data_IF_244881193171
#
_entry.id   IF_244881193171
#
_cell.length_a   1.000
_cell.length_b   1.000
_cell.length_c   1.000
_cell.angle_alpha   90.00
_cell.angle_beta   90.00
_cell.angle_gamma   90.00
#
_symmetry.space_group_name_H-M   'P 1'
#
loop_
_entity.id
_entity.type
_entity.pdbx_description
1 polymer ?
#
# COMPACT_ATOMS: atom_id res chain seq x y z
N UNK A 1 13.59 8.49 1.83
CA UNK A 1 12.95 7.86 3.24
C UNK A 1 11.57 7.32 2.79
N UNK A 2 10.92 8.00 1.61
CA UNK A 2 9.60 6.76 1.18
C UNK A 2 9.37 5.41 0.97
N UNK A 3 10.50 5.26 0.80
CA UNK A 3 11.10 3.78 0.62
C UNK A 3 11.35 2.95 1.33
N UNK A 4 12.02 3.15 2.99
CA UNK A 4 11.86 2.55 3.84
C UNK A 4 11.33 2.13 4.91
N UNK A 5 10.52 1.55 5.51
CA UNK A 5 9.55 1.40 6.83
C UNK A 5 10.74 1.79 8.02
N UNK A 6 11.75 1.23 7.81
CA UNK A 6 12.89 1.32 9.14
C UNK A 6 12.92 2.66 9.97
N UNK A 7 13.08 2.57 10.95
CA UNK A 7 13.31 3.64 11.80
C UNK A 7 14.70 3.94 11.68
N UNK A 8 15.64 3.36 11.47
CA UNK A 8 17.09 3.65 11.42
C UNK A 8 17.95 2.54 10.85
N UNK A 9 19.44 2.76 10.73
CA UNK A 9 20.11 1.94 10.10
C UNK A 9 21.74 2.12 10.65
N UNK A 10 22.44 1.42 10.40
CA UNK A 10 24.06 1.29 10.37
C UNK A 10 24.31 0.43 11.76
N UNK A 11 23.51 -0.33 12.34
CA UNK A 11 23.69 -1.41 13.11
C UNK A 11 24.97 -2.33 12.54
N UNK A 12 25.66 -3.27 13.61
CA UNK A 12 26.10 -4.18 13.36
C UNK A 12 25.19 -5.49 13.06
N UNK A 13 25.27 -6.62 12.00
CA UNK A 13 25.06 -7.26 11.34
C UNK A 13 24.43 -8.07 12.52
N UNK A 14 23.09 -8.31 12.22
CA UNK A 14 22.30 -9.31 13.23
C UNK A 14 23.20 -10.86 13.59
N UNK A 15 23.84 -11.26 12.69
CA UNK A 15 24.90 -12.46 13.10
C UNK A 15 26.16 -12.27 14.24
N UNK A 16 26.53 -10.62 14.22
CA UNK A 16 27.54 -10.13 14.97
C UNK A 16 27.07 -10.30 16.32
N UNK A 17 25.62 -9.42 16.26
CA UNK A 17 25.21 -9.14 17.23
C UNK A 17 24.24 -10.15 18.28
N UNK A 18 24.50 -11.58 17.33
CA UNK A 18 24.23 -12.61 18.06
C UNK A 18 25.45 -13.31 18.72
N UNK A 19 26.24 -13.45 18.07
CA UNK A 19 27.61 -13.57 18.98
C UNK A 19 27.83 -13.06 19.92
N UNK A 20 28.00 -11.59 19.84
CA UNK A 20 28.11 -10.55 21.12
C UNK A 20 27.33 -11.07 22.19
N UNK A 21 25.59 -11.28 21.75
CA UNK A 21 24.90 -11.41 22.86
C UNK A 21 24.72 -12.65 23.85
N UNK A 22 24.87 -13.88 22.55
CA UNK A 22 24.85 -15.22 23.51
C UNK A 22 25.45 -16.24 23.03
N UNK A 23 26.56 -16.14 22.39
CA UNK A 23 27.89 -16.88 21.95
C UNK A 23 27.23 -17.74 21.20
N UNK A 24 26.46 -17.78 20.03
CA UNK A 24 25.77 -19.25 19.48
C UNK A 24 24.75 -18.42 17.55
N UNK A 25 25.02 -19.72 16.66
CA UNK A 25 24.30 -18.69 15.59
C UNK A 25 22.73 -18.35 15.78
N UNK A 26 22.46 -17.80 15.48
CA UNK A 26 20.67 -16.93 15.49
C UNK A 26 19.62 -17.84 14.84
N UNK A 27 20.36 -18.45 13.74
CA UNK A 27 19.05 -19.68 13.29
C UNK A 27 18.73 -20.12 14.79
N UNK A 28 19.30 -20.62 15.74
CA UNK A 28 19.38 -21.55 16.68
C UNK A 28 18.38 -20.38 17.83
N UNK A 29 17.92 -19.52 17.78
CA UNK A 29 17.63 -18.35 18.50
C UNK A 29 16.48 -18.78 19.15
N UNK A 30 15.58 -18.68 20.32
CA UNK A 30 14.37 -18.79 20.82
C UNK A 30 13.95 -17.15 20.06
N UNK A 31 12.11 -17.48 19.95
CA UNK A 31 11.70 -15.57 19.93
C UNK A 31 11.84 -14.70 20.57
N UNK A 32 12.32 -15.40 21.76
CA UNK A 32 12.81 -14.01 22.89
C UNK A 32 14.28 -13.83 22.81
N UNK A 33 14.77 -14.23 22.37
CA UNK A 33 16.51 -14.47 22.08
C UNK A 33 16.25 -13.28 20.70
N UNK A 34 15.61 -13.52 19.43
CA UNK A 34 15.64 -12.88 18.54
C UNK A 34 15.15 -11.65 18.82
N UNK A 35 14.07 -11.62 19.52
CA UNK A 35 13.34 -10.33 19.87
C UNK A 35 14.64 -9.55 20.50
N UNK A 36 15.11 -9.60 21.56
CA UNK A 36 16.46 -9.07 22.25
C UNK A 36 17.89 -8.49 21.14
N UNK A 37 18.04 -9.55 20.23
CA UNK A 37 19.04 -8.67 19.42
C UNK A 37 18.39 -7.83 18.12
N UNK A 38 17.23 -7.71 17.95
CA UNK A 38 16.09 -6.93 17.56
C UNK A 38 16.09 -5.36 18.11
N UNK A 39 16.28 -5.70 19.36
CA UNK A 39 15.88 -4.57 20.36
C UNK A 39 17.63 -3.72 20.30
N UNK A 40 18.28 -4.70 20.25
CA UNK A 40 20.07 -4.15 20.60
C UNK A 40 20.28 -3.33 19.05
N UNK A 41 19.69 -4.21 18.38
CA UNK A 41 20.06 -3.46 16.72
C UNK A 41 19.63 -2.13 16.80
N UNK A 42 18.57 -1.77 17.25
CA UNK A 42 17.72 -1.01 17.07
C UNK A 42 18.04 0.04 18.47
N UNK A 43 18.83 -0.14 19.10
CA UNK A 43 19.81 1.19 20.00
C UNK A 43 21.08 1.04 19.55
N UNK A 44 21.68 0.31 18.68
CA UNK A 44 22.78 0.63 17.95
C UNK A 44 23.10 1.29 16.79
N UNK A 45 21.55 1.67 15.97
CA UNK A 45 21.66 2.28 15.02
C UNK A 45 22.64 3.78 15.24
N UNK A 46 23.09 4.01 13.71
CA UNK A 46 23.97 5.22 13.60
C UNK A 46 23.56 6.66 12.88
N UNK A 47 22.15 6.32 12.38
CA UNK A 47 21.39 7.05 12.18
C UNK A 47 19.67 6.82 12.40
N UNK A 48 19.34 7.31 12.49
CA UNK A 48 17.75 7.47 12.51
C UNK A 48 16.66 8.09 11.49
N UNK A 49 15.80 7.31 11.01
CA UNK A 49 14.97 7.67 9.83
C UNK A 49 13.79 8.45 10.75
N UNK A 50 13.22 9.67 10.75
CA UNK A 50 11.92 10.57 11.35
C UNK A 50 10.80 10.61 9.66
N UNK A 51 10.60 10.13 9.41
CA UNK A 51 9.27 9.39 8.38
C UNK A 51 8.35 10.81 8.82
N UNK A 52 7.86 11.14 9.60
CA UNK A 52 6.99 12.13 9.87
C UNK A 52 7.54 13.66 9.45
N UNK A 53 9.07 13.68 10.05
CA UNK A 53 9.54 15.02 9.13
C UNK A 53 10.10 14.82 8.39
N UNK A 54 9.96 13.74 7.33
CA UNK A 54 11.12 13.54 5.76
C UNK A 54 12.70 13.61 6.18
N UNK A 55 12.89 13.51 7.33
CA UNK A 55 14.70 13.97 7.69
C UNK A 55 15.27 12.52 8.32
N UNK A 56 16.92 12.62 8.53
CA UNK A 56 17.68 11.57 9.04
C UNK A 56 18.01 12.30 9.92
N UNK A 57 18.10 11.91 11.40
CA UNK A 57 19.08 12.34 12.41
C UNK A 57 20.33 11.44 12.70
N UNK A 58 20.91 12.01 13.79
CA UNK A 58 22.22 11.00 14.31
C UNK A 58 21.28 10.99 15.84
N UNK A 59 21.36 9.85 16.52
CA UNK A 59 21.16 9.40 17.95
C UNK A 59 21.70 10.44 18.67
N UNK A 60 23.15 11.23 18.24
CA UNK A 60 23.45 11.98 19.29
C UNK A 60 23.02 12.94 18.75
N UNK A 61 22.22 13.36 18.09
CA UNK A 61 21.72 14.82 17.54
C UNK A 61 21.73 16.15 18.53
N UNK A 62 21.86 17.40 18.49
CA UNK A 62 22.10 18.05 19.63
C UNK A 62 20.97 18.82 19.56
N UNK A 63 19.98 18.47 19.08
CA UNK A 63 18.73 18.98 18.41
C UNK A 63 18.32 20.54 18.36
N UNK A 64 19.40 20.74 18.38
CA UNK A 64 19.61 22.92 18.28
C UNK A 64 21.05 23.09 18.20
N UNK A 65 20.35 23.86 17.29
CA UNK A 65 21.81 24.66 16.54
C UNK A 65 21.71 26.07 16.65
N UNK A 66 22.92 26.79 17.44
CA UNK A 66 22.99 28.01 16.66
C UNK A 66 23.13 28.99 15.42
N UNK A 67 22.34 29.69 14.91
CA UNK A 67 22.67 30.11 13.42
C UNK A 67 22.87 32.03 13.70
N UNK A 68 23.80 32.41 12.95
CA UNK A 68 23.72 33.77 12.26
C UNK A 68 22.50 34.28 11.88
N UNK A 69 21.84 35.16 12.31
CA UNK A 69 20.68 36.11 11.27
C UNK A 69 20.79 35.56 9.67
N UNK A 70 22.11 36.12 9.49
CA UNK A 70 22.00 35.92 7.79
C UNK A 70 22.61 34.46 7.20
N UNK A 71 22.95 33.65 8.15
CA UNK A 71 23.46 32.31 7.38
C UNK A 71 22.24 31.32 7.66
N UNK A 72 22.19 30.32 6.57
CA UNK A 72 21.59 29.44 6.22
C UNK A 72 21.65 28.57 7.44
N UNK A 73 20.51 27.97 8.06
CA UNK A 73 21.14 26.85 9.86
C UNK A 73 21.60 25.41 8.82
N UNK A 74 22.38 24.91 9.26
CA UNK A 74 23.13 23.70 8.71
C UNK A 74 22.62 22.22 10.06
N UNK A 75 22.61 21.45 9.74
CA UNK A 75 22.77 20.36 10.34
C UNK A 75 23.56 20.42 11.81
N UNK A 76 23.51 20.22 12.81
CA UNK A 76 24.58 19.99 13.87
C UNK A 76 25.91 18.74 13.18
N UNK A 77 26.74 18.98 13.82
CA UNK A 77 28.29 17.72 13.22
C UNK A 77 27.49 16.70 13.74
N UNK A 78 27.05 16.01 14.60
CA UNK A 78 26.63 14.93 15.07
C UNK A 78 25.76 14.33 13.61
N UNK A 79 24.63 15.26 13.06
CA UNK A 79 23.59 15.03 11.86
C UNK A 79 24.61 15.19 10.89
N UNK A 80 25.56 16.23 10.36
CA UNK A 80 26.25 16.41 9.27
C UNK A 80 27.23 15.32 9.19
N UNK A 81 27.68 14.41 9.87
CA UNK A 81 28.63 13.54 10.05
C UNK A 81 28.16 12.14 9.43
N UNK A 82 26.53 12.05 9.23
CA UNK A 82 26.06 10.80 8.78
C UNK A 82 26.38 10.58 7.04
N UNK A 83 26.54 11.65 6.18
CA UNK A 83 26.80 11.85 4.91
C UNK A 83 28.17 10.90 5.11
N UNK A 84 28.98 11.23 5.27
CA UNK A 84 30.41 10.85 5.39
C UNK A 84 30.23 9.48 5.70
N UNK A 85 29.52 8.39 6.66
CA UNK A 85 29.29 7.06 6.64
C UNK A 85 29.53 6.48 5.60
N UNK A 86 30.53 5.29 5.36
CA UNK A 86 30.05 4.76 4.35
C UNK A 86 29.01 3.84 4.46
N UNK A 87 28.57 2.95 5.61
CA UNK A 87 27.29 2.63 5.43
C UNK A 87 25.88 3.17 4.78
N UNK A 88 25.81 4.35 5.37
CA UNK A 88 24.68 5.75 4.84
C UNK A 88 24.80 5.50 3.53
N UNK A 89 25.61 5.86 3.17
CA UNK A 89 26.48 5.79 1.37
C UNK A 89 26.14 5.01 0.75
N UNK A 90 26.53 3.70 1.07
CA UNK A 90 25.94 2.33 0.76
C UNK A 90 24.22 2.26 0.97
N UNK A 91 23.84 2.38 1.91
CA UNK A 91 22.50 2.29 1.67
C UNK A 91 21.87 2.95 0.37
N UNK A 92 21.78 4.45 1.06
CA UNK A 92 21.65 5.50 -0.42
C UNK A 92 21.91 5.09 -1.80
N UNK A 93 22.86 4.17 -1.71
CA UNK A 93 23.14 3.83 -3.34
C UNK A 93 22.31 2.61 -3.79
N UNK A 94 21.59 2.01 -3.24
CA UNK A 94 20.74 0.96 -2.99
C UNK A 94 19.77 0.92 -4.27
N UNK A 95 19.17 0.83 -5.56
CA UNK A 95 18.55 0.73 -5.91
C UNK A 95 16.88 0.65 -5.52
N UNK A 96 15.94 1.46 -6.16
CA UNK A 96 14.63 1.06 -5.03
C UNK A 96 13.90 0.05 -5.96
N UNK A 97 13.60 -1.14 -5.03
CA UNK A 97 12.91 -2.16 -6.20
C UNK A 97 11.88 -1.69 -6.84
N UNK A 98 11.43 -2.67 -7.56
CA UNK A 98 10.03 -2.28 -8.42
C UNK A 98 8.98 -2.87 -7.40
N UNK A 99 8.17 -2.06 -7.34
CA UNK A 99 6.64 -2.51 -6.60
C UNK A 99 6.26 -3.83 -6.64
N UNK A 100 6.26 -4.63 -7.58
CA UNK A 100 5.84 -6.13 -7.62
C UNK A 100 6.91 -7.16 -6.91
N UNK A 101 8.07 -6.51 -6.56
CA UNK A 101 9.26 -6.77 -5.41
C UNK A 101 9.24 -6.82 -4.14
N UNK A 102 7.93 -5.70 -3.66
CA UNK A 102 7.93 -5.31 -2.43
C UNK A 102 7.34 -6.28 -1.44
N UNK A 103 6.37 -7.08 -2.20
CA UNK A 103 5.45 -8.39 -1.63
C UNK A 103 6.56 -9.15 -0.63
N UNK A 104 7.78 -8.96 -0.94
CA UNK A 104 8.61 -10.30 -0.40
C UNK A 104 9.63 -9.97 0.34
N UNK A 105 9.82 -8.24 0.55
CA UNK A 105 10.47 -7.81 1.88
C UNK A 105 10.03 -8.65 3.04
N UNK A 106 11.22 -8.99 3.82
CA UNK A 106 10.47 -10.32 5.38
C UNK A 106 10.05 -9.22 5.83
N UNK A 107 9.43 -9.78 6.92
CA UNK A 107 8.48 -9.07 7.79
C UNK A 107 8.70 -8.36 8.77
N UNK A 108 10.15 -8.59 9.47
CA UNK A 108 11.29 -8.06 10.48
C UNK A 108 11.63 -6.70 9.77
N UNK A 109 11.40 -6.10 8.40
CA UNK A 109 12.19 -5.03 7.76
C UNK A 109 10.52 -4.23 7.46
N UNK A 110 9.52 -4.77 7.90
CA UNK A 110 8.07 -3.93 7.16
C UNK A 110 7.50 -3.41 9.07
N UNK A 111 6.74 -2.18 8.87
CA UNK A 111 6.32 -1.69 10.21
C UNK A 111 5.03 -1.94 10.14
N UNK A 112 4.61 -2.91 10.46
CA UNK A 112 2.94 -3.38 10.11
C UNK A 112 2.06 -2.88 10.71
N UNK A 113 1.92 -1.93 12.19
CA UNK A 113 1.44 -1.27 12.99
C UNK A 113 1.34 0.00 12.37
N UNK A 114 2.17 0.60 11.56
CA UNK A 114 1.90 1.63 10.57
C UNK A 114 0.91 1.83 9.55
N UNK A 115 1.53 0.49 9.14
CA UNK A 115 0.48 0.43 7.85
C UNK A 115 -1.21 0.12 7.90
N UNK A 116 -1.23 -0.78 9.14
CA UNK A 116 -2.43 -0.75 9.56
C UNK A 116 -3.11 0.56 10.34
N UNK A 117 -2.12 1.48 10.90
CA UNK A 117 -3.05 2.17 11.38
C UNK A 117 -3.59 3.31 10.18
N UNK A 118 -2.77 3.64 9.22
CA UNK A 118 -2.99 4.16 7.81
C UNK A 118 -4.07 3.83 7.01
N UNK A 119 -4.10 2.45 7.21
CA UNK A 119 -5.75 2.02 6.23
C UNK A 119 -7.06 2.34 7.31
N UNK A 120 -6.72 1.95 8.79
CA UNK A 120 -7.92 2.87 9.66
C UNK A 120 -7.96 4.16 9.10
N UNK A 121 -7.19 5.28 9.08
CA UNK A 121 -7.30 6.65 9.38
C UNK A 121 -8.02 7.09 7.67
N UNK A 122 -7.80 5.92 6.70
CA UNK A 122 -8.28 6.38 5.47
C UNK A 122 -9.56 5.03 5.42
N UNK A 123 -10.09 4.37 6.33
CA UNK A 123 -11.90 3.88 6.39
C UNK A 123 -11.53 2.64 5.45
N UNK A 124 -10.26 2.23 5.32
CA UNK A 124 -9.86 0.87 4.05
C UNK A 124 -9.70 -0.49 4.81
N UNK A 125 -8.97 -0.30 5.78
CA UNK A 125 -8.40 -1.34 6.68
C UNK A 125 -10.06 -2.82 6.52
N UNK A 126 -10.61 -2.30 6.87
CA UNK A 126 -12.07 -3.51 6.62
C UNK A 126 -11.92 -3.86 4.84
N UNK A 127 -11.48 -3.37 3.81
CA UNK A 127 -11.25 -3.42 2.73
C UNK A 127 -10.03 -4.56 2.46
N UNK A 128 -8.95 -4.71 3.71
CA UNK A 128 -7.88 -5.69 3.94
C UNK A 128 -8.19 -6.27 4.46
N UNK A 129 -9.02 -6.45 6.06
CA UNK A 129 -9.23 -7.39 6.97
C UNK A 129 -10.54 -8.49 6.86
N UNK A 130 -11.70 -7.89 5.96
CA UNK A 130 -13.08 -8.17 6.06
C UNK A 130 -13.83 -8.93 4.55
N UNK A 131 -13.21 -7.92 3.18
CA UNK A 131 -13.57 -8.41 2.30
C UNK A 131 -13.23 -9.87 1.72
N UNK A 132 -13.99 -10.34 1.40
CA UNK A 132 -13.71 -11.90 0.89
C UNK A 132 -12.48 -12.23 0.13
N UNK A 133 -11.70 -13.35 0.16
CA UNK A 133 -10.67 -13.62 -0.74
C UNK A 133 -11.00 -13.17 -2.68
N UNK A 134 -12.04 -13.72 -2.91
CA UNK A 134 -13.19 -13.57 -4.22
C UNK A 134 -12.74 -12.06 -4.66
N UNK A 135 -13.44 -11.44 -3.59
CA UNK A 135 -13.31 -9.80 -4.32
C UNK A 135 -12.00 -9.49 -4.01
N UNK A 136 -11.53 -9.60 -3.87
CA UNK A 136 -9.72 -9.16 -3.37
C UNK A 136 -9.14 -9.96 -5.04
N UNK A 137 -9.03 -10.70 -5.25
CA UNK A 137 -8.55 -11.89 -6.07
C UNK A 137 -9.35 -10.90 -7.61
N UNK A 138 -10.42 -10.82 -7.35
CA UNK A 138 -11.21 -10.42 -8.87
C UNK A 138 -10.49 -8.41 -9.10
N UNK A 139 -10.63 -7.82 -7.29
CA UNK A 139 -9.98 -6.46 -7.85
C UNK A 139 -8.30 -6.44 -8.29
N UNK A 140 -7.70 -7.52 -8.31
CA UNK A 140 -6.33 -7.47 -8.15
C UNK A 140 -6.02 -8.22 -10.04
N UNK A 141 -7.29 -9.06 -10.51
CA UNK A 141 -7.43 -9.05 -11.68
C UNK A 141 -7.70 -8.09 -12.81
N UNK A 142 -8.61 -7.33 -12.11
CA UNK A 142 -8.98 -6.12 -13.01
C UNK A 142 -7.25 -5.31 -13.34
N UNK A 143 -6.80 -4.99 -11.73
CA UNK A 143 -5.53 -4.22 -12.07
C UNK A 143 -4.37 -4.77 -12.95
N UNK A 144 -5.01 -5.96 -12.91
CA UNK A 144 -3.39 -7.09 -14.39
C UNK A 144 -4.10 -7.00 -15.38
N UNK A 145 -5.35 -6.35 -15.55
CA UNK A 145 -5.89 -6.51 -16.84
C UNK A 145 -6.15 -7.54 -16.95
N UNK A 146 -6.29 -8.66 -16.10
CA UNK A 146 -6.82 -10.20 -16.43
C UNK A 146 -8.14 -10.69 -17.33
N UNK A 147 -9.12 -9.41 -16.58
CA UNK A 147 -10.47 -9.23 -16.99
C UNK A 147 -10.68 -7.92 -18.58
N UNK A 148 -9.51 -7.44 -19.28
CA UNK A 148 -9.58 -6.48 -20.63
C UNK A 148 -10.71 -7.02 -21.36
N UNK A 149 -10.62 -8.66 -21.89
CA UNK A 149 -11.24 -8.99 -23.03
C UNK A 149 -12.84 -9.54 -22.16
N UNK A 150 -13.11 -9.10 -21.38
CA UNK A 150 -14.46 -9.61 -20.15
C UNK A 150 -15.19 -7.87 -20.49
N UNK A 151 -15.20 -7.16 -20.94
CA UNK A 151 -16.23 -5.83 -21.07
C UNK A 151 -17.15 -5.88 -20.65
N UNK A 152 -18.37 -6.68 -21.08
CA UNK A 152 -19.36 -6.65 -20.83
C UNK A 152 -20.02 -7.51 -19.48
N UNK A 153 -19.24 -8.03 -18.77
CA UNK A 153 -18.96 -8.29 -17.76
C UNK A 153 -18.75 -6.98 -16.39
N UNK A 154 -17.49 -6.74 -17.14
CA UNK A 154 -16.90 -5.55 -16.12
C UNK A 154 -17.65 -4.32 -16.35
N UNK A 155 -18.91 -4.26 -17.63
CA UNK A 155 -19.81 -3.23 -17.55
C UNK A 155 -20.72 -3.63 -17.10
N UNK A 156 -21.13 -4.60 -16.88
CA UNK A 156 -22.38 -5.07 -15.80
C UNK A 156 -21.92 -5.00 -14.43
N UNK A 157 -20.65 -5.39 -14.16
CA UNK A 157 -20.44 -5.27 -12.61
C UNK A 157 -20.76 -3.37 -12.15
N UNK A 158 -20.12 -2.48 -12.82
CA UNK A 158 -20.34 -0.84 -13.04
C UNK A 158 -21.18 -0.50 -12.58
N UNK A 159 -22.35 -1.03 -13.48
CA UNK A 159 -23.53 -0.97 -14.16
C UNK A 159 -24.12 -0.80 -12.67
N UNK A 160 -24.29 -2.19 -11.73
CA UNK A 160 -24.72 -2.53 -10.39
C UNK A 160 -24.13 -1.62 -9.34
N UNK A 161 -22.84 -1.78 -9.01
CA UNK A 161 -22.28 -0.56 -7.90
C UNK A 161 -23.06 1.01 -8.38
N UNK A 162 -23.16 1.12 -9.27
CA UNK A 162 -23.31 2.59 -10.04
C UNK A 162 -25.43 2.68 -9.21
N UNK A 163 -25.96 1.10 -9.42
CA UNK A 163 -27.31 1.43 -9.25
C UNK A 163 -27.29 1.48 -7.79
N UNK A 164 -26.66 0.55 -7.26
CA UNK A 164 -26.72 0.96 -5.51
C UNK A 164 -26.39 1.98 -5.17
N UNK A 165 -25.09 2.87 -5.50
CA UNK A 165 -24.58 3.98 -4.95
C UNK A 165 -25.60 4.97 -5.25
N UNK A 166 -26.58 4.75 -6.63
CA UNK A 166 -27.95 5.84 -6.48
C UNK A 166 -28.73 5.60 -5.55
N UNK A 167 -29.25 4.27 -5.85
CA UNK A 167 -30.49 3.51 -5.11
C UNK A 167 -29.75 4.54 -3.39
N UNK A 168 -28.74 4.22 -3.06
CA UNK A 168 -28.09 4.69 -1.25
C UNK A 168 -28.27 6.23 -1.59
N UNK A 169 -28.54 7.19 -2.21
CA UNK A 169 -28.82 8.51 -2.47
C UNK A 169 -30.18 8.97 -2.77
N UNK A 170 -31.08 8.00 -2.68
CA UNK A 170 -32.33 7.84 -3.84
C UNK A 170 -32.71 8.42 -4.77
N UNK A 171 -31.54 8.49 -5.91
CA UNK A 171 -31.87 8.30 -7.01
C UNK A 171 -31.73 7.09 -8.13
N UNK A 172 -33.10 7.28 -8.99
CA UNK A 172 -33.19 6.74 -10.20
C UNK A 172 -32.12 6.39 -11.15
N UNK A 173 -31.90 5.51 -12.26
CA UNK A 173 -30.81 5.05 -12.67
C UNK A 173 -31.04 5.82 -14.17
N UNK A 174 -32.15 7.05 -13.70
CA UNK A 174 -32.05 7.88 -15.02
C UNK A 174 -30.47 8.80 -15.52
N UNK A 175 -30.85 8.60 -16.79
CA UNK A 175 -29.16 9.37 -17.67
C UNK A 175 -28.39 8.73 -17.11
N UNK A 176 -27.75 7.35 -16.62
CA UNK A 176 -26.60 6.78 -16.68
C UNK A 176 -26.32 6.23 -18.07
N UNK A 177 -25.39 6.81 -17.68
CA UNK A 177 -24.24 6.13 -19.42
C UNK A 177 -23.92 4.97 -19.34
N UNK A 178 -24.58 3.65 -19.76
CA UNK A 178 -23.52 2.32 -19.63
C UNK A 178 -22.58 2.31 -20.43
N UNK A 179 -21.77 1.13 -19.61
CA UNK A 179 -20.28 0.61 -20.91
C UNK A 179 -20.90 0.28 -22.29
N UNK A 180 -20.13 0.61 -23.30
CA UNK A 180 -20.63 0.43 -24.29
C UNK A 180 -20.79 -1.24 -24.89
N UNK A 181 -19.92 -2.00 -24.13
CA UNK A 181 -19.66 -3.64 -23.84
C UNK A 181 -21.03 -4.15 -24.06
N UNK A 182 -21.65 -3.69 -22.69
CA UNK A 182 -22.33 -4.31 -21.59
C UNK A 182 -23.97 -3.24 -22.27
N UNK A 183 -23.68 -2.33 -22.74
CA UNK A 183 -25.01 -2.30 -23.52
C UNK A 183 -25.62 -2.79 -25.05
N UNK A 184 -24.32 -2.60 -25.81
CA UNK A 184 -24.45 -3.29 -26.70
C UNK A 184 -25.39 -5.09 -26.52
N UNK A 185 -24.63 -5.37 -25.77
CA UNK A 185 -25.11 -6.97 -25.25
C UNK A 185 -26.43 -6.79 -24.59
N UNK A 186 -26.85 -5.68 -24.06
CA UNK A 186 -28.44 -6.26 -23.54
C UNK A 186 -29.09 -5.37 -24.89
N UNK A 187 -29.06 -4.55 -25.90
CA UNK A 187 -29.38 -4.57 -26.83
C UNK A 187 -29.72 -5.87 -27.90
N UNK A 188 -28.63 -6.26 -28.21
CA UNK A 188 -28.69 -7.67 -28.94
C UNK A 188 -29.62 -8.84 -28.44
N UNK A 189 -29.53 -8.94 -26.29
CA UNK A 189 -30.71 -9.85 -25.66
C UNK A 189 -32.23 -9.21 -25.95
N UNK A 190 -32.40 -7.92 -26.07
CA UNK A 190 -33.59 -7.23 -26.44
C UNK A 190 -34.10 -7.67 -27.86
N UNK A 191 -32.88 -7.87 -29.17
CA UNK A 191 -33.51 -7.63 -30.12
C UNK A 191 -33.88 -9.47 -30.61
N UNK A 192 -33.33 -10.31 -29.83
CA UNK A 192 -33.79 -11.86 -29.28
C UNK A 192 -34.53 -11.72 -28.82
N UNK A 193 -35.00 -11.31 -27.69
CA UNK A 193 -36.54 -11.51 -26.68
C UNK A 193 -36.32 -10.35 -25.31
N UNK A 194 -37.66 -9.61 -25.82
CA UNK A 194 -38.04 -8.27 -25.48
C UNK A 194 -38.09 -9.01 -23.66
N UNK A 195 -38.74 -10.40 -23.63
CA UNK A 195 -39.09 -10.92 -22.01
C UNK A 195 -38.18 -11.00 -21.69
N UNK A 196 -36.78 -11.89 -22.08
CA UNK A 196 -35.50 -12.29 -21.34
C UNK A 196 -34.95 -10.84 -21.13
N UNK A 197 -34.72 -9.80 -21.72
CA UNK A 197 -34.33 -8.57 -21.78
C UNK A 197 -34.64 -8.04 -19.86
N UNK A 198 -36.15 -8.17 -20.32
CA UNK A 198 -36.96 -7.05 -18.70
C UNK A 198 -36.43 -7.85 -17.61
N UNK A 199 -36.62 -9.54 -17.86
CA UNK A 199 -36.03 -10.38 -16.75
C UNK A 199 -34.17 -9.75 -16.63
N UNK A 200 -33.61 -9.79 -17.33
CA UNK A 200 -31.91 -9.27 -17.16
C UNK A 200 -32.02 -8.47 -16.51
N UNK A 201 -32.56 -7.65 -17.20
CA UNK A 201 -32.48 -5.68 -16.58
C UNK A 201 -33.29 -5.42 -15.23
N UNK A 202 -34.43 -6.53 -14.74
CA UNK A 202 -34.71 -6.19 -13.41
C UNK A 202 -33.54 -7.07 -12.45
N UNK A 203 -32.42 -7.74 -12.62
CA UNK A 203 -31.79 -8.03 -11.73
C UNK A 203 -30.37 -7.29 -12.20
N UNK A 204 -30.01 -6.87 -13.04
CA UNK A 204 -28.65 -6.02 -13.31
C UNK A 204 -28.87 -4.78 -13.79
N UNK A 205 -30.07 -4.25 -14.46
CA UNK A 205 -30.01 -2.77 -14.38
C UNK A 205 -29.69 -3.14 -16.29
N UNK A 206 -29.86 -1.90 -16.44
CA UNK A 206 -29.93 -1.39 -18.23
C UNK A 206 -31.15 -0.62 -18.48
N UNK A 207 -30.88 0.08 -19.81
CA UNK A 207 -31.91 1.34 -20.22
C UNK A 207 -33.40 0.45 -19.84
N UNK A 208 -34.09 1.49 -20.43
CA UNK A 208 -35.74 1.20 -20.71
C UNK A 208 -35.62 0.70 -21.95
N UNK A 209 -36.51 0.26 -22.30
CA UNK A 209 -37.04 -0.27 -23.58
C UNK A 209 -37.58 1.07 -24.33
N UNK A 210 -37.53 2.27 -23.99
CA UNK A 210 -37.75 3.51 -24.72
C UNK A 210 -36.43 4.22 -25.21
N UNK A 211 -35.63 4.07 -24.17
CA UNK A 211 -33.67 4.51 -24.33
C UNK A 211 -33.57 3.98 -25.31
N UNK A 212 -33.64 2.46 -25.41
CA UNK A 212 -33.00 2.01 -26.57
C UNK A 212 -33.16 2.03 -28.08
N UNK A 213 -34.24 2.29 -28.38
CA UNK A 213 -34.98 2.75 -29.66
C UNK A 213 -34.07 3.70 -30.08
#
# INVERSE_FOLDING_TARGET
LRHSAMPGGGAPSRPKLASELFGKPYRNFSPAQRRRVHTTETHRYRWLNRHSLQAVFSPDCRKTVRVREDANAVPCDSCGSILAMKEFRNALARPIPPDDRLKFVPECWREPATGHLYLRFHGLADLVDKVPQMLRDFAQGVLSGAYEDDAVFLGAVEAMVKKKSRDARGKGMQNFKYPAAFDNACMALRSISGRAYEMFKSIWGGRTPRSIR
#
